data_IF_513405957514
#
_entry.id   IF_513405957514
#
_cell.length_a   1.000
_cell.length_b   1.000
_cell.length_c   1.000
_cell.angle_alpha   90.00
_cell.angle_beta   90.00
_cell.angle_gamma   90.00
#
_symmetry.space_group_name_H-M   'P 1'
#
loop_
_entity.id
_entity.type
_entity.pdbx_description
1 polymer ?
#
# COMPACT_ATOMS: atom_id res chain seq x y z
N UNK A 1 -17.97 -1.14 -11.14
CA UNK A 1 -16.81 -1.66 -10.14
C UNK A 1 -18.19 -2.26 -9.72
N UNK A 2 -18.24 -3.75 -8.87
CA UNK A 2 -19.35 -4.79 -8.58
C UNK A 2 -18.30 -4.63 -7.46
N UNK A 3 -19.72 -4.34 -6.17
CA UNK A 3 -19.60 -4.29 -4.42
C UNK A 3 -20.27 -5.31 -4.16
N UNK A 4 -19.65 -6.40 -3.12
CA UNK A 4 -20.77 -7.32 -3.05
C UNK A 4 -19.94 -7.71 -1.51
N UNK A 5 -20.55 -8.64 -1.17
CA UNK A 5 -19.96 -9.45 0.10
C UNK A 5 -19.79 -10.91 0.51
N UNK A 6 -18.63 -11.21 1.01
CA UNK A 6 -18.14 -12.69 1.23
C UNK A 6 -18.02 -13.47 2.97
N UNK A 7 -18.31 -14.33 3.01
CA UNK A 7 -17.96 -14.81 4.39
C UNK A 7 -16.35 -15.65 4.14
N UNK A 8 -15.17 -15.13 4.76
CA UNK A 8 -14.28 -15.66 4.20
C UNK A 8 -13.45 -15.77 5.91
N UNK A 9 -12.93 -16.55 6.12
CA UNK A 9 -12.22 -16.41 7.60
C UNK A 9 -12.58 -16.09 8.58
N UNK A 10 -13.78 -16.69 8.56
CA UNK A 10 -15.05 -16.32 9.95
C UNK A 10 -15.49 -14.90 10.02
N UNK A 11 -15.27 -13.61 8.86
CA UNK A 11 -15.40 -12.63 8.76
C UNK A 11 -16.51 -12.31 7.85
N UNK A 12 -17.44 -11.61 7.81
CA UNK A 12 -17.95 -10.97 6.66
C UNK A 12 -17.49 -9.71 6.52
N UNK A 13 -16.82 -9.99 4.81
CA UNK A 13 -15.87 -9.20 4.05
C UNK A 13 -16.81 -8.37 3.14
N UNK A 14 -16.72 -6.80 2.54
CA UNK A 14 -17.13 -6.21 1.73
C UNK A 14 -16.23 -6.26 0.96
N UNK A 15 -15.98 -6.43 -0.63
CA UNK A 15 -15.32 -6.17 -1.57
C UNK A 15 -15.80 -5.82 -2.91
N UNK A 16 -14.88 -5.21 -3.91
CA UNK A 16 -15.75 -5.04 -4.64
C UNK A 16 -14.34 -5.40 -5.92
N UNK A 17 -14.77 -5.32 -6.64
CA UNK A 17 -14.16 -6.25 -8.17
C UNK A 17 -14.59 -5.11 -9.54
N UNK A 18 -13.36 -4.89 -10.17
CA UNK A 18 -13.79 -3.97 -11.43
C UNK A 18 -13.36 -5.51 -12.44
N UNK A 19 -13.76 -6.04 -13.62
CA UNK A 19 -13.62 -6.28 -14.72
C UNK A 19 -12.41 -5.72 -15.51
N UNK A 20 -11.89 -6.51 -15.69
CA UNK A 20 -10.93 -5.83 -17.30
C UNK A 20 -10.25 -6.79 -18.09
N UNK A 21 -9.06 -7.03 -18.27
CA UNK A 21 -8.37 -8.09 -18.69
C UNK A 21 -8.31 -9.60 -17.85
N UNK A 22 -8.94 -10.43 -18.49
CA UNK A 22 -9.00 -11.95 -17.90
C UNK A 22 -7.57 -12.44 -18.32
N UNK A 23 -6.69 -12.11 -19.32
CA UNK A 23 -5.86 -12.69 -19.66
C UNK A 23 -4.60 -12.80 -18.44
N UNK A 24 -5.00 -11.93 -17.91
CA UNK A 24 -3.90 -11.96 -16.90
C UNK A 24 -3.95 -12.38 -15.52
N UNK A 25 -2.99 -11.92 -14.54
CA UNK A 25 -3.60 -12.31 -12.74
C UNK A 25 -4.65 -11.11 -12.98
N UNK A 26 -5.11 -10.70 -11.56
CA UNK A 26 -5.95 -9.82 -11.16
C UNK A 26 -5.21 -9.07 -10.49
N UNK A 27 -5.64 -7.28 -10.29
CA UNK A 27 -4.62 -6.52 -9.36
C UNK A 27 -5.08 -6.16 -8.15
N UNK A 28 -4.65 -7.26 -6.76
CA UNK A 28 -5.17 -7.18 -5.50
C UNK A 28 -4.50 -5.65 -5.18
N UNK A 29 -5.44 -4.42 -4.66
CA UNK A 29 -5.14 -3.67 -3.85
C UNK A 29 -5.41 -3.31 -2.22
N UNK A 30 -4.50 -3.32 -1.84
CA UNK A 30 -4.68 -3.42 -0.31
C UNK A 30 -4.66 -1.99 0.63
N UNK A 31 -5.65 -1.19 0.82
CA UNK A 31 -5.76 -0.10 1.48
C UNK A 31 -5.04 0.49 2.85
N UNK A 32 -4.91 1.69 2.77
CA UNK A 32 -4.12 1.98 4.29
C UNK A 32 -4.77 1.96 5.27
N UNK A 33 -4.26 2.52 6.57
CA UNK A 33 -4.62 2.80 7.65
C UNK A 33 -6.48 3.35 7.56
N UNK A 34 -7.63 2.69 8.24
CA UNK A 34 -8.63 3.55 7.96
C UNK A 34 -9.29 3.91 6.83
N UNK A 35 -8.93 3.55 5.82
CA UNK A 35 -9.05 3.56 4.32
C UNK A 35 -10.04 2.58 3.93
N UNK A 36 -11.05 2.60 3.54
CA UNK A 36 -12.25 1.39 2.54
C UNK A 36 -11.98 2.11 1.11
N UNK A 37 -12.63 1.42 0.52
CA UNK A 37 -12.85 0.85 -0.78
C UNK A 37 -12.74 1.90 -1.98
N UNK A 38 -13.70 3.22 -1.37
CA UNK A 38 -13.39 4.26 -2.05
C UNK A 38 -12.45 5.20 -2.02
N UNK A 39 -11.78 5.19 -1.03
CA UNK A 39 -10.56 5.61 -1.32
C UNK A 39 -9.46 5.22 -2.41
N UNK A 40 -9.44 4.46 -2.97
CA UNK A 40 -8.77 3.41 -3.84
C UNK A 40 -9.45 4.06 -5.22
N UNK A 41 -10.41 4.48 -5.48
CA UNK A 41 -11.70 4.43 -6.83
C UNK A 41 -10.70 5.68 -7.78
N UNK A 42 -10.10 6.64 -7.75
CA UNK A 42 -9.33 7.28 -8.02
C UNK A 42 -8.23 6.66 -8.73
N UNK A 43 -7.17 6.22 -8.20
CA UNK A 43 -6.23 4.75 -8.69
C UNK A 43 -7.15 3.90 -9.66
N UNK A 44 -7.76 2.87 -9.11
CA UNK A 44 -8.34 1.83 -9.66
C UNK A 44 -9.34 2.45 -11.50
N UNK A 45 -9.93 3.65 -11.29
CA UNK A 45 -10.14 4.01 -12.11
C UNK A 45 -9.33 4.95 -13.56
N UNK A 46 -8.08 5.23 -12.99
CA UNK A 46 -6.98 5.33 -13.87
C UNK A 46 -6.55 4.33 -14.25
N UNK A 47 -6.78 3.11 -14.11
CA UNK A 47 -5.88 1.68 -14.53
C UNK A 47 -6.79 1.15 -15.93
N UNK A 48 -5.98 0.99 -17.01
CA UNK A 48 -6.85 0.69 -18.10
C UNK A 48 -7.05 -0.68 -18.62
N UNK A 49 -6.21 -1.75 -18.19
CA UNK A 49 -6.12 -3.12 -18.28
C UNK A 49 -6.67 -4.05 -17.29
N UNK A 50 -6.07 -4.16 -15.65
CA UNK A 50 -6.49 -5.16 -15.18
C UNK A 50 -7.32 -5.25 -14.68
N UNK A 51 -8.09 -6.34 -14.14
CA UNK A 51 -8.85 -6.86 -13.16
C UNK A 51 -8.36 -6.26 -11.99
N UNK A 52 -9.49 -5.75 -11.16
CA UNK A 52 -9.22 -5.13 -9.78
C UNK A 52 -9.96 -5.69 -8.36
N UNK A 53 -9.41 -6.23 -7.83
CA UNK A 53 -10.09 -6.64 -6.69
C UNK A 53 -9.43 -5.60 -4.82
N UNK A 54 -10.50 -4.94 -4.48
CA UNK A 54 -10.19 -4.79 -3.44
C UNK A 54 -11.05 -4.91 -2.31
N UNK A 55 -10.53 -5.08 -0.90
CA UNK A 55 -11.73 -5.46 0.02
C UNK A 55 -11.66 -4.19 0.87
N UNK A 56 -12.57 -3.81 1.83
CA UNK A 56 -12.63 -3.40 3.57
C UNK A 56 -12.30 -4.46 4.27
N UNK A 57 -10.72 -4.29 4.74
CA UNK A 57 -10.49 -5.31 6.48
C UNK A 57 -11.64 -5.01 7.24
N UNK A 58 -11.55 -6.21 7.90
CA UNK A 58 -12.09 -6.31 9.17
C UNK A 58 -12.29 -4.78 10.09
N UNK A 59 -13.42 -4.47 10.42
CA UNK A 59 -13.39 -2.91 11.24
C UNK A 59 -13.40 -2.20 10.35
N UNK A 60 -13.35 -2.22 9.01
CA UNK A 60 -13.44 -0.79 8.06
C UNK A 60 -14.30 -0.92 6.94
N UNK A 61 -14.69 0.68 6.40
CA UNK A 61 -15.75 0.59 5.72
C UNK A 61 -16.97 -0.17 5.77
N UNK A 62 -17.52 -1.02 4.98
CA UNK A 62 -18.41 -2.06 4.89
C UNK A 62 -18.15 -3.28 5.98
N UNK A 63 -17.20 -3.53 6.18
CA UNK A 63 -16.42 -5.03 6.89
C UNK A 63 -16.72 -4.84 7.72
N UNK A 64 -18.19 -5.25 9.02
CA UNK A 64 -18.00 -5.11 10.57
C UNK A 64 -16.48 -5.52 11.42
N UNK A 65 -17.18 -4.60 12.44
CA UNK A 65 -15.95 -5.12 13.30
C UNK A 65 -15.52 -6.24 14.05
N UNK A 66 -14.34 -7.25 13.97
CA UNK A 66 -14.24 -8.46 14.60
C UNK A 66 -14.54 -8.29 15.98
N UNK A 67 -14.77 -9.28 16.71
CA UNK A 67 -14.52 -9.53 18.31
C UNK A 67 -13.53 -9.48 19.11
N UNK A 68 -12.04 -9.74 18.45
CA UNK A 68 -10.62 -9.99 18.52
C UNK A 68 -10.16 -9.26 17.28
N UNK A 69 -9.00 -8.92 18.36
CA UNK A 69 -7.83 -8.44 17.54
C UNK A 69 -7.22 -9.30 16.33
N UNK A 70 -6.69 -8.65 15.36
CA UNK A 70 -5.85 -9.64 14.23
C UNK A 70 -4.50 -9.05 14.30
N UNK A 71 -3.66 -10.12 13.57
CA UNK A 71 -2.28 -9.58 13.11
C UNK A 71 -2.25 -9.43 11.17
N UNK A 72 -1.29 -9.00 10.86
CA UNK A 72 -1.16 -8.66 9.18
C UNK A 72 -1.07 -10.12 8.79
N UNK A 73 -0.83 -11.03 9.69
CA UNK A 73 -0.75 -12.99 9.17
C UNK A 73 -1.87 -13.21 9.14
N UNK A 74 -3.03 -12.72 10.18
CA UNK A 74 -4.47 -13.20 9.62
C UNK A 74 -5.09 -12.48 8.83
N UNK A 75 -5.00 -11.33 8.37
CA UNK A 75 -5.63 -10.89 7.76
C UNK A 75 -4.79 -11.33 5.29
N UNK A 76 -3.60 -11.46 5.56
CA UNK A 76 -2.96 -12.50 4.32
C UNK A 76 -3.66 -13.68 4.09
N UNK A 77 -3.93 -14.48 4.94
CA UNK A 77 -4.93 -15.51 4.95
C UNK A 77 -6.42 -15.46 4.47
N UNK A 78 -6.69 -14.56 5.46
CA UNK A 78 -7.87 -13.73 4.71
C UNK A 78 -8.42 -13.38 3.49
N UNK A 79 -7.06 -12.75 2.88
CA UNK A 79 -6.86 -12.31 1.96
C UNK A 79 -6.98 -13.71 0.33
N UNK A 80 -5.93 -14.65 1.24
CA UNK A 80 -6.02 -15.92 0.47
C UNK A 80 -7.43 -16.22 -0.07
N UNK A 81 -7.95 -16.62 1.60
CA UNK A 81 -9.19 -17.09 1.12
C UNK A 81 -10.62 -16.66 0.05
N UNK A 82 -10.34 -15.13 -0.08
CA UNK A 82 -10.87 -13.96 -0.24
C UNK A 82 -10.92 -14.75 -1.95
N UNK A 83 -9.57 -14.27 -2.69
CA UNK A 83 -9.43 -15.01 -3.85
C UNK A 83 -9.39 -16.25 -3.98
N UNK A 84 -9.44 -17.19 -3.60
CA UNK A 84 -10.21 -18.21 -3.79
C UNK A 84 -11.55 -18.68 -3.35
N UNK A 85 -12.35 -17.62 -2.88
CA UNK A 85 -13.53 -17.28 -2.92
C UNK A 85 -14.14 -16.79 -4.39
N UNK A 86 -12.92 -15.88 -4.79
CA UNK A 86 -13.23 -14.75 -6.39
C UNK A 86 -12.52 -15.93 -7.35
N UNK A 87 -12.43 -17.20 -7.23
CA UNK A 87 -11.80 -18.25 -8.23
C UNK A 87 -10.56 -18.13 -8.18
N UNK A 88 -9.71 -17.40 -8.09
CA UNK A 88 -8.29 -16.79 -8.99
C UNK A 88 -7.21 -17.41 -7.67
N UNK A 89 -6.51 -18.21 -8.63
CA UNK A 89 -4.77 -18.99 -7.85
C UNK A 89 -3.50 -18.38 -7.43
N UNK A 90 -3.39 -16.95 -8.47
CA UNK A 90 -2.97 -16.04 -7.98
C UNK A 90 -3.22 -14.52 -8.50
N UNK A 91 -2.20 -13.59 -7.99
CA UNK A 91 -2.96 -12.53 -8.66
C UNK A 91 -1.33 -11.14 -7.98
N UNK A 92 -1.56 -10.07 -8.57
CA UNK A 92 -0.54 -9.23 -8.58
C UNK A 92 -1.09 -8.38 -7.27
N UNK A 93 -0.05 -7.79 -6.13
CA UNK A 93 -0.40 -7.53 -5.52
C UNK A 93 0.35 -6.02 -4.77
N UNK A 94 -0.81 -5.31 -5.04
CA UNK A 94 -0.43 -3.62 -4.52
C UNK A 94 -0.74 -3.68 -3.18
N UNK A 95 -0.02 -3.23 -2.19
CA UNK A 95 -0.19 -2.69 -0.82
C UNK A 95 0.52 -0.53 -0.19
N UNK A 96 -0.97 -0.24 0.14
CA UNK A 96 -0.19 1.42 0.49
C UNK A 96 -0.08 1.38 1.48
N UNK A 97 0.44 2.17 2.42
CA UNK A 97 1.02 2.51 3.66
C UNK A 97 0.87 1.01 4.70
N UNK A 98 -0.18 1.29 5.58
CA UNK A 98 -0.81 0.11 6.46
C UNK A 98 -1.13 -1.41 5.52
N UNK A 99 -1.95 -1.01 4.08
CA UNK A 99 -1.84 -2.34 3.16
C UNK A 99 -0.53 -2.80 2.59
N UNK A 100 0.64 -2.17 2.81
CA UNK A 100 1.38 -1.85 2.06
C UNK A 100 2.03 -3.32 3.37
N UNK A 101 2.04 -3.29 4.52
CA UNK A 101 2.31 -4.37 5.52
C UNK A 101 1.78 -6.03 5.15
N UNK A 102 0.45 -5.67 4.97
CA UNK A 102 -0.08 -6.69 4.53
C UNK A 102 0.32 -7.47 3.10
N UNK A 103 0.90 -6.56 2.15
CA UNK A 103 1.06 -6.88 0.71
C UNK A 103 2.36 -7.96 0.94
N UNK A 104 3.13 -6.97 1.90
CA UNK A 104 4.31 -8.17 2.74
C UNK A 104 4.12 -8.88 2.97
N UNK A 105 3.46 -9.76 4.06
CA UNK A 105 3.07 -10.68 5.23
C UNK A 105 2.20 -11.38 3.67
N UNK A 106 1.82 -11.00 2.57
CA UNK A 106 1.12 -12.12 1.82
C UNK A 106 1.80 -12.22 1.26
N UNK A 107 2.46 -11.95 0.40
CA UNK A 107 3.55 -12.59 -0.18
C UNK A 107 4.97 -13.09 0.02
N UNK A 108 5.04 -13.13 1.71
CA UNK A 108 5.69 -13.70 2.61
C UNK A 108 5.21 -15.45 2.50
N UNK A 109 3.60 -15.14 3.21
CA UNK A 109 3.29 -16.62 3.46
C UNK A 109 2.83 -17.16 2.88
N UNK A 110 2.10 -15.96 1.13
CA UNK A 110 1.65 -17.12 0.06
C UNK A 110 2.52 -17.20 -1.07
N UNK A 111 3.37 -17.39 -0.84
CA UNK A 111 4.57 -16.77 -2.22
C UNK A 111 4.38 -17.48 -3.42
N UNK A 112 3.69 -18.08 -3.87
CA UNK A 112 2.84 -18.99 -4.65
C UNK A 112 2.08 -18.33 -5.47
N UNK A 113 0.80 -17.75 -4.62
CA UNK A 113 -0.21 -16.61 -4.59
C UNK A 113 0.60 -15.36 -5.31
N UNK A 114 1.26 -14.53 -5.19
CA UNK A 114 1.95 -13.69 -5.27
C UNK A 114 2.91 -13.28 -6.60
N UNK A 115 2.07 -12.38 -7.71
CA UNK A 115 2.97 -12.99 -8.88
C UNK A 115 4.07 -11.57 -8.82
N UNK A 116 3.82 -10.88 -8.39
CA UNK A 116 4.12 -9.24 -8.16
C UNK A 116 3.62 -8.49 -7.42
N UNK A 117 5.04 -7.89 -6.59
CA UNK A 117 4.85 -7.14 -5.43
C UNK A 117 5.09 -5.37 -5.72
N UNK A 118 3.55 -4.81 -5.46
CA UNK A 118 3.89 -3.06 -5.59
C UNK A 118 3.71 -2.97 -4.16
N UNK A 119 4.86 -1.68 -3.43
CA UNK A 119 4.87 -1.48 -2.36
C UNK A 119 4.78 0.18 -2.57
N UNK A 120 3.68 0.53 -2.29
CA UNK A 120 3.11 2.01 -2.31
C UNK A 120 3.35 3.02 -1.17
N UNK A 121 4.23 4.04 -0.66
CA UNK A 121 3.97 4.46 0.59
C UNK A 121 4.03 3.84 1.77
N UNK A 122 4.87 2.95 1.75
CA UNK A 122 4.78 1.56 3.42
C UNK A 122 6.33 2.01 3.62
N UNK A 123 6.50 0.61 4.15
CA UNK A 123 7.75 0.80 5.02
C UNK A 123 7.74 -0.63 5.92
N UNK A 124 8.64 -1.56 6.21
CA UNK A 124 8.94 -2.47 6.60
C UNK A 124 8.25 -2.69 8.12
N UNK A 125 7.71 -1.88 8.40
CA UNK A 125 6.72 -1.79 9.83
C UNK A 125 7.54 -1.40 10.99
N UNK A 126 7.25 -1.44 12.31
CA UNK A 126 7.87 -1.31 14.03
C UNK A 126 9.15 -0.93 13.84
N UNK A 127 10.35 -1.45 13.07
CA UNK A 127 11.89 -1.42 13.02
C UNK A 127 11.72 -0.42 11.99
N UNK A 128 11.07 0.60 11.17
CA UNK A 128 11.32 1.51 10.33
C UNK A 128 11.84 2.44 10.79
N UNK A 129 12.22 3.23 10.00
CA UNK A 129 12.89 5.00 10.24
C UNK A 129 11.42 5.94 11.13
N UNK A 130 11.06 6.07 12.19
CA UNK A 130 9.84 6.59 12.10
C UNK A 130 9.49 7.99 11.38
N UNK A 131 8.21 8.57 11.05
CA UNK A 131 7.70 9.73 11.17
C UNK A 131 8.33 10.24 12.30
N UNK A 132 7.98 11.48 12.23
CA UNK A 132 8.31 13.02 13.33
C UNK A 132 7.17 12.71 14.43
N UNK A 133 7.49 12.87 15.76
CA UNK A 133 6.55 12.97 16.52
C UNK A 133 4.94 13.13 16.78
N UNK A 134 5.32 14.52 15.75
CA UNK A 134 3.98 15.43 15.56
C UNK A 134 3.14 14.65 14.64
N UNK A 135 3.79 13.88 13.58
CA UNK A 135 3.10 13.27 12.75
C UNK A 135 2.55 12.26 13.38
N UNK A 136 3.06 11.33 14.01
CA UNK A 136 2.39 10.15 15.10
C UNK A 136 1.42 10.64 16.01
N UNK A 137 1.70 11.88 16.48
CA UNK A 137 0.40 11.86 17.36
C UNK A 137 -0.99 12.17 16.96
N UNK A 138 -0.98 12.66 15.46
CA UNK A 138 -2.18 13.36 15.01
C UNK A 138 -2.59 11.37 14.44
N UNK A 139 -1.67 10.80 13.80
CA UNK A 139 -2.29 9.47 13.66
C UNK A 139 -2.69 8.07 14.75
N UNK A 140 -2.91 8.81 15.86
CA UNK A 140 -3.35 7.95 16.76
C UNK A 140 -4.63 8.22 17.29
N UNK A 141 -4.97 8.77 16.70
CA UNK A 141 -7.40 9.17 16.13
C UNK A 141 -7.81 8.93 15.03
N UNK A 142 -8.64 8.69 15.16
CA UNK A 142 -9.25 8.75 13.65
C UNK A 142 -9.93 9.99 13.17
N UNK A 143 -9.73 11.35 13.95
CA UNK A 143 -10.29 12.50 14.01
C UNK A 143 -10.23 12.88 12.60
N UNK A 144 -9.08 12.84 12.04
CA UNK A 144 -8.94 13.41 10.29
C UNK A 144 -10.07 12.52 9.33
N UNK A 145 -11.08 11.80 9.98
CA UNK A 145 -11.42 10.99 8.88
C UNK A 145 -12.94 11.34 9.84
N UNK A 146 -13.81 12.07 10.36
CA UNK A 146 -14.91 12.78 11.38
C UNK A 146 -14.88 13.74 11.15
N UNK A 147 -14.04 14.96 11.74
CA UNK A 147 -13.60 16.10 11.68
C UNK A 147 -13.35 16.67 10.44
N UNK A 148 -14.04 17.32 9.52
CA UNK A 148 -13.62 18.52 8.26
C UNK A 148 -12.40 19.02 8.83
N UNK A 149 -12.67 19.79 9.85
CA UNK A 149 -12.11 21.01 9.82
C UNK A 149 -10.60 20.79 10.32
N UNK A 150 -10.54 19.36 11.44
CA UNK A 150 -9.32 18.72 11.98
C UNK A 150 -8.51 18.14 10.76
N UNK A 151 -9.16 17.23 9.62
CA UNK A 151 -8.88 16.84 8.10
C UNK A 151 -8.30 18.64 7.50
N UNK A 152 -8.45 19.38 7.76
CA UNK A 152 -8.15 20.17 6.74
C UNK A 152 -6.79 20.85 7.41
N UNK A 153 -6.52 20.95 9.01
CA UNK A 153 -6.21 21.13 9.54
C UNK A 153 -4.37 20.36 9.60
N UNK A 154 -5.06 19.45 9.32
CA UNK A 154 -3.08 18.47 9.54
C UNK A 154 -2.96 17.68 8.32
N UNK A 155 -3.76 17.92 7.32
CA UNK A 155 -3.47 17.46 5.91
C UNK A 155 -2.23 17.84 5.61
N UNK A 156 -1.92 18.62 5.92
CA UNK A 156 -0.20 19.24 5.12
C UNK A 156 1.02 18.33 6.26
N UNK A 157 0.64 18.46 6.73
CA UNK A 157 1.49 17.52 8.09
C UNK A 157 1.42 16.26 8.16
N UNK A 158 0.20 15.52 7.57
CA UNK A 158 -0.04 14.31 7.46
C UNK A 158 0.34 13.53 6.43
N UNK A 159 -0.01 14.03 5.69
CA UNK A 159 -0.31 13.96 3.54
C UNK A 159 1.18 14.69 3.22
N UNK A 160 2.01 15.48 3.79
CA UNK A 160 2.51 16.27 2.68
C UNK A 160 2.11 16.97 1.55
N UNK A 161 3.02 16.89 0.27
CA UNK A 161 2.63 16.95 -1.24
C UNK A 161 1.56 18.30 -1.42
N UNK A 162 0.82 18.09 -2.09
CA UNK A 162 -0.29 19.38 -2.52
C UNK A 162 -0.76 19.42 -1.48
N UNK A 163 -0.92 18.58 -0.18
CA UNK A 163 -1.62 19.51 0.82
C UNK A 163 -1.23 20.50 2.21
N UNK A 164 0.20 20.42 1.79
CA UNK A 164 1.12 21.78 2.45
C UNK A 164 0.54 23.07 1.71
N UNK A 165 0.19 22.79 0.12
CA UNK A 165 0.01 24.29 -0.47
C UNK A 165 -1.55 24.61 -0.38
N UNK A 166 -2.39 23.85 -0.69
CA UNK A 166 -4.11 23.37 -0.63
C UNK A 166 -4.49 22.03 0.67
N UNK A 167 -4.59 22.88 1.29
CA UNK A 167 -5.08 21.26 2.09
C UNK A 167 -6.70 21.29 1.64
N UNK A 168 -7.51 22.22 1.19
CA UNK A 168 -8.73 21.36 0.85
C UNK A 168 -9.02 20.36 -0.30
N UNK A 169 -7.51 20.08 -0.55
CA UNK A 169 -7.88 19.22 -1.70
C UNK A 169 -7.75 17.67 -0.80
N UNK A 170 -7.71 17.75 0.39
CA UNK A 170 -7.97 16.65 1.34
C UNK A 170 -9.23 16.05 1.36
N UNK A 171 -10.19 17.05 0.94
CA UNK A 171 -11.79 16.84 0.92
C UNK A 171 -12.51 16.46 0.23
N UNK A 172 -11.41 16.48 -1.25
CA UNK A 172 -11.60 15.73 -2.28
C UNK A 172 -11.59 14.43 -2.41
N UNK A 173 -10.22 14.10 -1.74
CA UNK A 173 -9.77 12.67 -1.64
C UNK A 173 -10.29 11.98 -0.53
N UNK A 174 -11.21 12.39 0.35
CA UNK A 174 -12.18 11.65 1.78
C UNK A 174 -13.71 11.95 1.15
N UNK A 175 -13.84 12.57 0.63
CA UNK A 175 -15.43 12.87 -0.22
C UNK A 175 -16.18 11.59 -0.22
N UNK A 176 -15.80 10.34 -0.26
CA UNK A 176 -16.07 8.94 -0.55
C UNK A 176 -16.08 8.05 0.84
N UNK A 177 -15.08 8.49 1.70
CA UNK A 177 -14.09 7.72 2.74
C UNK A 177 -15.54 7.73 3.80
N UNK A 178 -16.31 6.20 4.14
CA UNK A 178 -16.91 6.20 4.95
C UNK A 178 -16.54 5.74 6.20
N UNK A 179 -15.99 6.29 6.50
CA UNK A 179 -15.26 5.91 8.31
C UNK A 179 -16.65 4.92 9.04
N UNK A 180 -16.10 3.68 9.18
CA UNK A 180 -17.31 2.94 10.32
C UNK A 180 -17.03 2.91 11.55
N UNK A 181 -15.81 2.40 11.85
CA UNK A 181 -15.54 2.46 13.60
C UNK A 181 -14.49 3.01 14.06
N UNK A 182 -14.44 3.44 15.31
CA UNK A 182 -13.28 3.98 15.85
C UNK A 182 -12.38 2.46 15.97
N UNK A 183 -13.49 1.99 16.99
CA UNK A 183 -12.71 0.25 17.36
C UNK A 183 -12.07 -0.77 16.10
N UNK A 184 -12.10 -0.70 14.68
CA UNK A 184 -11.96 -0.89 13.66
C UNK A 184 -10.51 -0.47 13.26
N UNK A 185 -10.28 1.03 13.66
CA UNK A 185 -9.47 1.78 13.60
C UNK A 185 -8.24 1.29 14.38
N UNK A 186 -8.59 1.41 15.62
CA UNK A 186 -7.81 0.49 16.78
C UNK A 186 -6.66 -0.50 16.84
N UNK A 187 -8.14 -1.19 16.06
CA UNK A 187 -7.12 -2.85 15.82
C UNK A 187 -6.87 -2.59 14.76
N UNK A 188 -6.59 -2.14 13.60
CA UNK A 188 -5.66 -1.54 12.57
C UNK A 188 -4.44 -1.42 13.21
N UNK A 189 -4.44 -0.11 14.41
CA UNK A 189 -3.36 0.53 14.75
C UNK A 189 -2.35 -1.08 15.75
N UNK A 190 -3.59 -1.60 16.38
CA UNK A 190 -2.89 -2.66 17.92
C UNK A 190 -2.15 -3.41 16.69
N UNK A 191 -2.59 -4.43 15.72
CA UNK A 191 -2.43 -5.14 14.49
C UNK A 191 -1.06 -5.11 13.88
N UNK A 192 -0.69 -3.62 13.45
CA UNK A 192 0.72 -2.37 13.08
C UNK A 192 1.92 -2.77 14.57
N UNK A 193 1.35 -2.77 15.16
CA UNK A 193 2.10 -2.38 16.68
C UNK A 193 3.35 -3.55 16.94
N UNK A 194 4.08 -3.68 16.75
CA UNK A 194 5.51 -4.52 16.87
C UNK A 194 5.45 -5.49 15.74
N UNK A 195 4.61 -5.47 14.72
CA UNK A 195 5.03 -5.85 12.70
C UNK A 195 6.32 -5.25 12.57
N UNK A 196 7.07 -6.40 11.71
CA UNK A 196 8.16 -5.93 11.17
C UNK A 196 8.45 -6.88 9.98
N UNK A 197 8.64 -6.31 8.57
CA UNK A 197 8.97 -7.79 7.62
C UNK A 197 10.81 -7.51 7.43
N UNK A 198 11.41 -6.47 8.62
CA UNK A 198 12.44 -6.75 7.82
C UNK A 198 13.36 -7.96 8.54
N UNK A 199 13.33 -8.76 9.32
CA UNK A 199 13.80 -10.25 9.21
C UNK A 199 13.84 -11.07 7.80
N UNK A 200 12.82 -10.72 7.21
CA UNK A 200 12.70 -11.86 5.90
C UNK A 200 12.34 -11.17 4.72
N UNK A 201 12.40 -9.89 4.43
CA UNK A 201 12.37 -8.95 3.67
C UNK A 201 13.39 -9.73 2.35
N UNK A 202 14.26 -10.35 2.75
CA UNK A 202 15.70 -10.68 1.38
C UNK A 202 15.25 -12.06 1.33
N UNK A 203 14.10 -12.65 1.97
CA UNK A 203 13.21 -14.19 1.02
C UNK A 203 12.45 -13.65 0.08
N UNK A 204 11.63 -12.55 -0.12
CA UNK A 204 10.73 -12.21 -1.18
C UNK A 204 11.43 -12.75 -2.17
N UNK A 205 10.64 -13.42 -3.36
CA UNK A 205 10.80 -13.65 -4.75
C UNK A 205 10.38 -12.89 -5.70
N UNK A 206 9.47 -12.38 -5.00
CA UNK A 206 8.44 -11.59 -6.39
C UNK A 206 9.51 -10.44 -6.94
N UNK A 207 9.19 -10.23 -7.97
CA UNK A 207 9.50 -8.58 -8.74
C UNK A 207 8.99 -7.50 -8.18
N UNK A 208 9.70 -6.90 -7.50
CA UNK A 208 8.99 -6.05 -6.62
C UNK A 208 8.98 -3.99 -6.79
N UNK A 209 7.74 -3.54 -7.02
CA UNK A 209 7.79 -2.07 -7.29
C UNK A 209 7.68 -1.26 -6.08
N UNK A 210 8.39 -0.74 -5.84
CA UNK A 210 8.37 0.25 -4.63
C UNK A 210 8.45 1.92 -5.17
N UNK A 211 7.47 2.24 -4.67
CA UNK A 211 6.96 3.60 -4.79
C UNK A 211 6.91 4.61 -3.70
N UNK A 212 7.31 5.77 -3.66
CA UNK A 212 7.15 6.46 -2.71
C UNK A 212 7.39 7.87 -3.14
N UNK A 213 6.62 8.63 -2.04
CA UNK A 213 6.54 10.38 -2.19
C UNK A 213 7.72 10.96 -1.56
N UNK A 214 8.29 12.01 -2.56
CA UNK A 214 9.64 12.59 -2.02
C UNK A 214 9.43 13.54 -0.86
N UNK A 215 8.06 13.80 -0.76
CA UNK A 215 7.58 14.68 0.46
C UNK A 215 6.56 13.98 1.24
N UNK A 216 7.05 12.68 1.26
CA UNK A 216 5.86 11.77 2.36
C UNK A 216 6.54 12.01 3.64
N UNK A 217 5.46 12.89 4.81
CA UNK A 217 6.02 13.41 5.82
C UNK A 217 5.60 12.00 7.07
N UNK A 218 4.73 10.93 6.50
CA UNK A 218 4.44 9.76 7.84
C UNK A 218 5.11 8.67 7.48
N UNK A 219 5.59 8.37 5.83
CA UNK A 219 6.83 7.03 5.53
C UNK A 219 7.83 7.62 5.36
N UNK A 220 8.85 8.42 5.93
CA UNK A 220 10.56 8.45 4.94
C UNK A 220 10.56 7.99 4.43
N UNK A 221 11.24 8.26 2.99
CA UNK A 221 11.54 7.91 2.12
C UNK A 221 13.03 6.84 2.13
N UNK A 222 13.01 7.03 3.30
CA UNK A 222 14.63 6.23 3.34
C UNK A 222 14.42 4.49 3.92
N UNK A 223 12.98 4.52 4.23
CA UNK A 223 12.24 3.28 4.60
C UNK A 223 12.61 2.46 2.92
N UNK A 224 11.94 3.29 1.63
CA UNK A 224 11.80 2.84 0.76
C UNK A 224 13.20 2.47 -0.13
N UNK A 225 14.08 2.97 0.59
CA UNK A 225 15.48 2.70 0.23
C UNK A 225 15.96 1.58 0.97
N UNK A 226 15.44 1.38 2.33
CA UNK A 226 15.89 0.30 3.03
C UNK A 226 15.34 -1.37 2.57
N UNK A 227 13.86 -1.05 2.21
CA UNK A 227 13.25 -2.39 1.68
C UNK A 227 13.87 -2.22 0.13
N UNK A 228 14.30 -1.62 -0.82
CA UNK A 228 14.59 -1.95 -2.07
C UNK A 228 16.21 -2.33 -1.85
N UNK A 229 16.98 -2.07 -0.85
CA UNK A 229 18.03 -2.84 -0.59
C UNK A 229 18.21 -4.34 -0.08
N UNK A 230 16.91 -4.38 0.78
CA UNK A 230 16.78 -5.70 1.14
C UNK A 230 16.30 -7.08 0.38
N UNK A 231 14.93 -6.30 -0.63
CA UNK A 231 14.27 -7.27 -1.68
C UNK A 231 15.09 -7.69 -2.83
N UNK A 232 15.42 -8.68 -2.84
CA UNK A 232 16.70 -8.98 -3.77
C UNK A 232 16.06 -8.60 -5.63
N UNK A 233 14.77 -8.64 -5.88
CA UNK A 233 14.39 -8.08 -7.09
C UNK A 233 13.65 -7.13 -6.73
N UNK A 234 13.63 -5.95 -6.33
CA UNK A 234 13.33 -4.85 -6.51
C UNK A 234 13.93 -3.29 -7.05
N UNK A 235 13.28 -2.59 -7.69
CA UNK A 235 13.32 -1.26 -8.36
C UNK A 235 12.38 0.11 -7.49
N UNK A 236 12.90 0.79 -7.32
CA UNK A 236 12.09 1.94 -6.71
C UNK A 236 12.15 3.32 -7.63
N UNK A 237 10.56 3.39 -7.38
CA UNK A 237 10.15 4.93 -8.19
C UNK A 237 9.83 5.68 -6.99
N UNK A 238 10.55 7.10 -7.56
CA UNK A 238 10.05 8.43 -6.28
C UNK A 238 9.31 9.20 -6.96
N UNK A 239 8.00 9.86 -6.79
CA UNK A 239 7.17 10.78 -7.21
C UNK A 239 7.34 12.45 -6.17
N UNK A 240 7.67 13.45 -7.05
CA UNK A 240 7.26 14.79 -6.23
C UNK A 240 5.78 14.81 -5.57
N UNK A 241 6.15 14.15 -4.69
CA UNK A 241 4.39 14.11 -4.18
C UNK A 241 4.75 13.74 -2.59
N UNK A 242 3.52 13.99 -1.46
CA UNK A 242 3.46 13.27 -0.53
C UNK A 242 2.42 12.18 -0.11
N UNK A 243 2.16 11.33 0.87
CA UNK A 243 1.44 9.97 1.09
C UNK A 243 0.40 9.56 0.29
N UNK A 244 -0.67 10.36 -0.21
CA UNK A 244 -1.79 10.25 -1.53
C UNK A 244 -1.32 10.36 -2.27
N UNK A 245 -0.23 10.03 -3.12
CA UNK A 245 -0.22 10.10 -4.65
C UNK A 245 -1.03 8.85 -5.55
N UNK A 246 -1.32 7.45 -5.00
CA UNK A 246 -2.33 6.93 -5.56
C UNK A 246 -3.37 7.69 -5.76
N UNK A 247 -3.94 9.04 -5.26
CA UNK A 247 -5.67 9.74 -5.33
C UNK A 247 -4.88 10.98 -5.87
N UNK A 248 -3.74 11.59 -5.44
CA UNK A 248 -3.53 12.90 -6.21
C UNK A 248 -2.54 13.00 -7.38
N UNK A 249 -2.13 12.00 -7.70
CA UNK A 249 -1.14 11.47 -8.94
C UNK A 249 -1.96 10.00 -9.38
N UNK A 250 -3.11 10.14 -9.78
CA UNK A 250 -3.89 8.87 -9.76
C UNK A 250 -3.60 7.85 -11.34
N UNK A 251 -3.22 9.10 -12.31
CA UNK A 251 -3.04 8.39 -13.98
C UNK A 251 -1.39 8.39 -13.76
N UNK A 252 -0.56 9.07 -13.02
CA UNK A 252 1.18 9.25 -13.44
C UNK A 252 1.08 7.52 -12.69
N UNK A 253 0.53 6.98 -10.79
CA UNK A 253 0.54 6.11 -10.81
C UNK A 253 0.11 4.87 -11.26
N UNK A 254 -0.98 4.99 -11.89
CA UNK A 254 -1.58 3.80 -12.74
C UNK A 254 -0.31 3.60 -13.93
N UNK A 255 0.29 4.34 -14.62
CA UNK A 255 0.68 4.03 -15.60
C UNK A 255 1.83 3.44 -15.53
N UNK A 256 2.43 3.96 -14.12
CA UNK A 256 3.93 3.01 -13.58
C UNK A 256 3.58 1.63 -13.24
N UNK A 257 2.45 1.81 -12.22
CA UNK A 257 1.76 0.22 -12.17
C UNK A 257 1.74 -0.82 -12.86
N UNK A 258 1.41 -0.36 -14.20
CA UNK A 258 0.53 -0.80 -15.43
C UNK A 258 2.24 -1.63 -16.34
N UNK A 259 3.06 -0.61 -16.42
CA UNK A 259 4.15 -0.81 -16.95
C UNK A 259 5.34 -1.76 -16.28
N UNK A 260 4.91 -1.90 -14.69
CA UNK A 260 5.55 -3.01 -13.92
C UNK A 260 5.03 -4.15 -14.21
N UNK A 261 3.73 -4.25 -14.09
CA UNK A 261 2.80 -5.61 -14.06
C UNK A 261 3.09 -6.25 -15.81
N UNK A 262 2.98 -5.55 -16.80
CA UNK A 262 3.28 -5.62 -18.04
C UNK A 262 4.79 -6.47 -18.53
N UNK A 263 5.65 -5.86 -17.72
CA UNK A 263 7.39 -6.37 -18.45
C UNK A 263 7.24 -8.21 -18.34
N UNK A 264 8.07 -8.24 -19.46
CA UNK A 264 8.48 -9.26 -19.44
C UNK A 264 9.44 -9.64 -18.55
N UNK A 265 9.80 -11.00 -17.82
CA UNK A 265 10.58 -11.30 -16.92
C UNK A 265 12.13 -11.45 -17.75
N UNK A 266 11.96 -11.42 -18.95
CA UNK A 266 13.63 -11.39 -19.37
C UNK A 266 14.26 -9.70 -19.02
N UNK A 267 13.00 -8.86 -19.27
CA UNK A 267 13.62 -7.32 -19.02
C UNK A 267 13.58 -7.11 -18.12
N UNK A 268 13.05 -7.32 -16.67
CA UNK A 268 13.32 -7.11 -15.46
C UNK A 268 14.96 -7.46 -15.26
N UNK A 269 15.27 -8.20 -15.61
CA UNK A 269 16.87 -9.16 -15.02
C UNK A 269 17.55 -8.09 -15.63
N UNK A 270 17.93 -7.31 -17.41
CA UNK A 270 18.79 -6.79 -17.59
C UNK A 270 18.43 -5.54 -17.06
N UNK A 271 17.26 -4.61 -16.45
CA UNK A 271 17.42 -3.20 -16.24
C UNK A 271 18.18 -3.62 -14.47
N UNK A 272 17.93 -4.50 -13.57
CA UNK A 272 18.37 -4.51 -12.27
C UNK A 272 20.04 -4.60 -12.43
N UNK A 273 20.72 -5.53 -13.76
CA UNK A 273 22.40 -4.97 -13.63
C UNK A 273 22.54 -4.19 -13.99
N UNK A 274 21.95 -2.92 -15.02
CA UNK A 274 22.70 -1.71 -15.15
C UNK A 274 22.40 -0.90 -14.35
N UNK A 275 21.30 -0.81 -12.88
CA UNK A 275 21.41 -0.08 -11.94
C UNK A 275 22.46 -0.59 -10.98
N UNK A 276 22.59 -1.53 -10.87
CA UNK A 276 23.62 -2.09 -10.21
C UNK A 276 25.49 -1.90 -10.26
N UNK A 277 25.16 -1.26 -11.83
CA UNK A 277 26.74 -1.11 -12.32
C UNK A 277 26.33 0.44 -12.46
N UNK A 278 26.12 1.18 -11.98
CA UNK A 278 25.81 2.73 -11.80
C UNK A 278 26.49 3.46 -10.13
N UNK A 279 26.73 2.41 -9.67
CA UNK A 279 27.39 2.99 -8.22
C UNK A 279 28.31 4.26 -8.77
N UNK A 280 28.18 5.97 -8.09
CA UNK A 280 29.07 6.24 -8.57
C UNK A 280 30.43 5.98 -7.54
N UNK A 281 31.61 5.60 -8.33
CA UNK A 281 33.02 5.33 -7.50
C UNK A 281 32.94 6.45 -6.35
N UNK A 282 33.30 6.13 -5.30
CA UNK A 282 33.37 6.71 -4.05
C UNK A 282 34.33 8.55 -4.33
N UNK A 283 34.10 9.28 -3.98
CA UNK A 283 34.95 10.76 -3.87
C UNK A 283 36.21 10.35 -2.86
N UNK A 284 36.67 9.51 -2.02
CA UNK A 284 37.54 9.33 -1.50
C UNK A 284 39.25 9.07 -1.92
N UNK A 285 39.22 10.03 -2.72
CA UNK A 285 40.71 10.20 -3.15
C UNK A 285 40.91 11.83 -3.56
N UNK A 286 41.45 12.75 -2.25
CA UNK A 286 42.39 13.87 -2.21
C UNK A 286 42.32 14.45 -0.62
N UNK A 287 42.85 14.04 -0.19
CA UNK A 287 43.21 14.62 0.78
C UNK A 287 44.90 13.36 1.26
N UNK A 288 45.95 14.25 0.29
CA UNK A 288 47.24 13.91 0.87
C UNK A 288 47.78 15.17 0.84
#
# INVERSE_FOLDING_TARGET
MHIDHAHVHGHRIRYAVRAGDTSRPPLLLLNGLGANIELALPFIDALDAPSVITYDVPGVGGSPTPPSPYRPSNIARLTAELLDHLGFEEADVLGVSWGGAIAQQFAFQHSSRCRRLVLAATSPGALMVPAQLPVLLKMLTPRRYVDREHALKVAGDVYGGVFRRKPAAVMHAFDHVRFSSRGGYYMQLAAAFGWTSLPWLWTLSQPTLIMAGADDPLVPIVNAYVMQWLIPDARIEILDCGHLFLVTRAEESARIVESFLTESAESGLRRGRRAASRVPSSPLRRMS
#
